data_IF_585210655318
#
_entry.id   IF_585210655318
#
_cell.length_a   1.000
_cell.length_b   1.000
_cell.length_c   1.000
_cell.angle_alpha   90.00
_cell.angle_beta   90.00
_cell.angle_gamma   90.00
#
_symmetry.space_group_name_H-M   'P 1'
#
loop_
_entity.id
_entity.type
_entity.pdbx_description
1 polymer ?
#
# COMPACT_ATOMS: atom_id res chain seq x y z
N UNK A 1 -12.80 -9.24 -14.55
CA UNK A 1 -11.54 -8.61 -14.07
C UNK A 1 -10.58 -9.70 -14.21
N UNK A 2 -9.21 -8.38 -14.32
CA UNK A 2 -8.16 -9.17 -15.05
C UNK A 2 -7.06 -10.15 -13.77
N UNK A 3 -6.57 -10.70 -14.53
CA UNK A 3 -5.60 -11.69 -13.28
C UNK A 3 -4.64 -10.83 -12.90
N UNK A 4 -3.85 -9.91 -13.66
CA UNK A 4 -3.45 -8.63 -12.66
C UNK A 4 -4.23 -8.31 -11.85
N UNK A 5 -5.30 -7.62 -11.92
CA UNK A 5 -5.85 -6.92 -10.63
C UNK A 5 -6.49 -7.97 -9.61
N UNK A 6 -6.73 -9.02 -9.77
CA UNK A 6 -7.03 -10.43 -8.54
C UNK A 6 -5.52 -10.34 -7.57
N UNK A 7 -4.41 -10.79 -8.58
CA UNK A 7 -3.33 -10.82 -7.84
C UNK A 7 -3.00 -9.28 -6.89
N UNK A 8 -3.03 -8.10 -7.63
CA UNK A 8 -2.93 -6.72 -6.77
C UNK A 8 -3.30 -6.84 -5.97
N UNK A 9 -5.07 -7.20 -5.84
CA UNK A 9 -5.57 -6.85 -4.48
C UNK A 9 -5.55 -7.65 -3.53
N UNK A 10 -4.64 -8.71 -3.78
CA UNK A 10 -4.53 -9.55 -2.55
C UNK A 10 -3.23 -8.91 -1.66
N UNK A 11 -2.18 -7.96 -2.48
CA UNK A 11 -1.04 -7.41 -1.93
C UNK A 11 -0.83 -5.99 -1.47
N UNK A 12 -1.90 -5.44 -2.36
CA UNK A 12 -2.08 -3.91 -2.42
C UNK A 12 -1.90 -3.04 -1.11
N UNK A 13 -2.42 -4.14 0.38
CA UNK A 13 -2.71 -3.80 1.73
C UNK A 13 -1.18 -3.76 2.03
N UNK A 14 -0.63 -4.12 1.88
CA UNK A 14 1.04 -4.35 1.94
C UNK A 14 1.79 -3.63 1.52
N UNK A 15 1.56 -3.25 0.12
CA UNK A 15 2.21 -2.77 -0.43
C UNK A 15 2.27 -0.83 -0.26
N UNK A 16 0.62 -0.40 -0.08
CA UNK A 16 0.36 0.73 0.80
C UNK A 16 0.84 1.36 2.10
N UNK A 17 0.81 -0.06 2.93
CA UNK A 17 1.58 -0.06 4.20
C UNK A 17 2.78 0.22 4.42
N UNK A 18 3.58 -0.40 3.46
CA UNK A 18 5.07 -0.29 3.03
C UNK A 18 5.52 1.35 2.61
N UNK A 19 4.11 1.90 2.08
CA UNK A 19 4.75 2.95 1.49
C UNK A 19 4.51 4.16 2.91
N UNK A 20 3.75 4.06 3.46
CA UNK A 20 3.57 5.12 4.87
C UNK A 20 4.65 4.57 5.61
N UNK A 21 5.41 3.40 5.55
CA UNK A 21 6.10 3.30 6.84
C UNK A 21 7.49 3.80 6.33
N UNK A 22 7.50 4.22 5.05
CA UNK A 22 8.65 4.80 5.11
C UNK A 22 8.85 6.36 5.45
N UNK A 23 7.16 6.77 5.18
CA UNK A 23 7.04 8.47 4.93
C UNK A 23 5.60 8.83 5.30
N UNK A 24 5.13 9.95 5.71
CA UNK A 24 3.74 10.03 6.16
C UNK A 24 3.10 10.65 4.36
N UNK A 25 2.45 10.04 3.75
CA UNK A 25 1.95 10.68 2.28
C UNK A 25 0.34 10.92 2.57
N UNK A 26 0.12 11.87 1.91
CA UNK A 26 -1.25 11.86 1.30
C UNK A 26 -1.53 11.12 -0.06
N UNK A 27 -3.09 10.42 -0.15
CA UNK A 27 -3.62 9.85 -1.31
C UNK A 27 -3.05 10.19 -2.77
N UNK A 28 -3.17 11.11 -3.05
CA UNK A 28 -2.21 11.59 -4.46
C UNK A 28 -0.94 10.58 -4.43
N UNK A 29 0.17 11.17 -3.73
CA UNK A 29 1.52 11.01 -3.23
C UNK A 29 1.69 9.49 -3.27
N UNK A 30 0.87 8.87 -2.51
CA UNK A 30 0.67 7.74 -2.24
C UNK A 30 0.65 6.05 -3.54
N UNK A 31 -0.34 7.45 -4.49
CA UNK A 31 -0.55 6.76 -5.71
C UNK A 31 0.46 6.64 -6.92
N UNK A 32 1.44 7.78 -6.83
CA UNK A 32 1.98 8.08 -7.22
C UNK A 32 3.81 7.11 -6.78
N UNK A 33 4.18 7.18 -5.85
CA UNK A 33 5.24 6.30 -5.34
C UNK A 33 4.66 4.88 -5.87
N UNK A 34 3.50 4.56 -5.57
CA UNK A 34 3.45 3.07 -6.28
C UNK A 34 3.36 2.93 -7.47
N UNK A 35 2.95 4.07 -8.23
CA UNK A 35 3.20 3.77 -9.97
C UNK A 35 4.82 4.36 -10.08
N UNK A 36 5.62 4.55 -9.50
CA UNK A 36 6.52 4.80 -9.95
C UNK A 36 7.70 3.49 -10.03
N UNK A 37 7.52 2.45 -8.51
CA UNK A 37 7.97 1.30 -8.44
C UNK A 37 7.28 0.62 -9.72
N UNK A 38 6.69 0.73 -10.38
CA UNK A 38 5.88 0.01 -11.46
C UNK A 38 4.64 -0.37 -11.41
N UNK A 39 4.12 -0.37 -10.27
CA UNK A 39 2.28 -0.37 -10.19
C UNK A 39 1.72 0.79 -10.83
N UNK A 40 1.84 0.82 -12.22
CA UNK A 40 1.26 2.29 -13.17
C UNK A 40 -0.50 1.81 -13.12
N UNK A 41 -0.64 0.78 -12.77
CA UNK A 41 -2.73 0.74 -12.79
C UNK A 41 -2.80 0.86 -11.54
N UNK A 42 -2.01 1.96 -10.46
CA UNK A 42 -3.19 2.25 -9.29
C UNK A 42 -3.56 3.62 -9.10
N UNK A 43 -4.44 3.47 -9.19
CA UNK A 43 -4.90 5.07 -9.56
C UNK A 43 -5.41 5.31 -8.07
N UNK A 44 -5.55 6.94 -7.95
CA UNK A 44 -6.31 7.42 -6.70
C UNK A 44 -7.64 6.54 -6.11
N UNK A 45 -8.20 6.68 -7.50
CA UNK A 45 -9.26 5.76 -7.28
C UNK A 45 -9.50 4.00 -6.67
N UNK A 46 -8.57 3.84 -6.92
CA UNK A 46 -8.34 2.31 -6.53
C UNK A 46 -7.66 2.46 -4.90
N UNK A 47 -6.70 3.36 -4.68
CA UNK A 47 -5.97 3.68 -3.25
C UNK A 47 -7.36 4.16 -1.95
N UNK A 48 -7.93 4.89 -2.47
CA UNK A 48 -8.96 5.53 -1.61
C UNK A 48 -9.52 4.39 -0.89
N UNK A 49 -10.32 3.79 -1.29
CA UNK A 49 -11.19 2.38 -0.98
C UNK A 49 -9.96 1.68 0.36
N UNK A 50 -9.01 1.49 -0.62
CA UNK A 50 -7.77 0.41 0.44
C UNK A 50 -7.14 1.39 1.43
N UNK A 51 -7.17 2.86 1.84
CA UNK A 51 -7.08 3.72 2.55
C UNK A 51 -8.00 3.88 4.03
N UNK A 52 -9.25 3.80 3.24
CA UNK A 52 -10.47 3.48 4.39
C UNK A 52 -10.59 2.39 4.77
N UNK A 53 -10.34 1.12 4.58
CA UNK A 53 -10.28 -0.15 5.09
C UNK A 53 -8.83 -0.37 5.67
N UNK A 54 -8.17 0.32 5.84
CA UNK A 54 -6.78 0.21 6.44
C UNK A 54 -7.33 0.81 7.88
N UNK A 55 -7.81 1.95 7.59
CA UNK A 55 -8.03 3.17 8.82
C UNK A 55 -9.07 2.59 9.84
N UNK A 56 -9.81 1.84 8.71
CA UNK A 56 -11.32 0.92 9.55
C UNK A 56 -10.68 -0.10 10.32
N UNK A 57 -9.58 -0.72 9.92
CA UNK A 57 -8.81 -1.73 11.07
C UNK A 57 -7.26 -1.07 11.88
N UNK A 58 -7.64 -0.03 11.97
CA UNK A 58 -7.15 0.33 13.02
C UNK A 58 -5.31 0.41 12.52
N UNK A 59 -4.95 -0.09 10.92
CA UNK A 59 -3.86 -0.27 10.75
C UNK A 59 -2.86 1.48 10.66
N UNK A 60 -3.62 2.40 10.15
CA UNK A 60 -3.22 3.82 9.95
C UNK A 60 -4.34 4.61 10.84
N UNK A 61 -3.57 5.94 10.80
CA UNK A 61 -4.43 7.00 11.25
C UNK A 61 -3.97 8.06 10.34
N UNK A 62 -5.10 8.86 10.03
CA UNK A 62 -5.08 9.92 9.19
C UNK A 62 -4.73 11.41 10.20
N UNK A 63 -4.22 12.63 9.73
CA UNK A 63 -3.65 13.60 10.53
C UNK A 63 -3.96 15.09 9.14
N UNK A 64 -4.88 15.92 9.26
CA UNK A 64 -4.93 17.03 8.69
C UNK A 64 -3.42 17.75 8.60
N UNK A 65 -2.58 17.98 8.22
CA UNK A 65 -1.48 18.83 7.86
C UNK A 65 -1.47 19.88 6.86
N UNK A 66 -1.25 21.27 7.09
CA UNK A 66 -0.62 21.80 6.12
C UNK A 66 0.20 20.96 4.83
N UNK A 67 -0.12 21.90 3.56
CA UNK A 67 0.76 21.53 2.61
C UNK A 67 1.29 22.60 1.93
N UNK A 68 2.52 22.16 1.83
CA UNK A 68 3.60 23.39 1.23
C UNK A 68 2.90 23.83 0.10
N UNK A 69 1.86 23.66 -0.84
CA UNK A 69 1.00 24.75 -1.38
C UNK A 69 -0.32 24.05 -1.56
N UNK A 70 -1.16 25.17 -0.86
CA UNK A 70 -2.66 24.86 -2.14
C UNK A 70 -3.34 24.50 0.07
N UNK A 71 -4.53 23.81 -0.05
CA UNK A 71 -5.34 23.17 1.00
C UNK A 71 -4.38 22.66 1.77
N UNK A 72 -4.86 22.09 3.24
CA UNK A 72 -4.83 21.30 3.97
C UNK A 72 -4.93 19.59 3.28
N UNK A 73 -4.20 18.88 3.48
CA UNK A 73 -3.86 17.23 3.22
C UNK A 73 -3.89 16.69 4.11
N UNK A 74 -5.08 15.45 4.14
CA UNK A 74 -4.88 14.60 4.68
C UNK A 74 -3.76 13.87 4.64
N UNK A 75 -2.56 13.61 5.28
CA UNK A 75 -1.77 12.68 5.54
C UNK A 75 -2.17 11.28 6.13
N UNK A 76 -1.19 10.17 5.97
CA UNK A 76 -1.21 9.22 6.80
C UNK A 76 0.04 8.60 7.20
N UNK A 77 -0.08 7.93 8.33
CA UNK A 77 0.96 7.03 9.26
C UNK A 77 0.69 5.59 9.88
N UNK A 78 1.30 5.00 9.77
CA UNK A 78 1.61 3.80 10.70
C UNK A 78 0.68 3.74 11.93
N UNK A 79 0.42 3.15 12.65
CA UNK A 79 0.06 2.33 13.99
C UNK A 79 0.86 1.49 14.39
N UNK A 80 1.21 1.53 15.54
CA UNK A 80 2.05 0.18 16.05
C UNK A 80 1.22 -1.41 15.75
N UNK A 81 0.15 -1.27 15.52
CA UNK A 81 -0.99 -2.97 14.94
C UNK A 81 -0.32 -2.40 13.67
N UNK A 82 -0.68 -1.52 12.57
CA UNK A 82 -0.15 -0.78 11.75
C UNK A 82 1.67 -1.95 10.99
N UNK A 83 2.22 -1.63 11.72
CA UNK A 83 3.83 -2.00 11.64
C UNK A 83 3.47 -3.55 11.76
N UNK A 84 3.14 -4.24 13.15
CA UNK A 84 2.92 -5.04 13.42
C UNK A 84 2.16 -6.09 11.95
N UNK A 85 1.43 -5.27 11.20
CA UNK A 85 0.31 -6.05 10.32
C UNK A 85 1.35 -6.15 9.49
N UNK A 86 2.19 -4.89 9.18
CA UNK A 86 3.37 -5.23 7.61
C UNK A 86 4.38 -5.97 7.94
N UNK A 87 4.95 -6.11 9.42
CA UNK A 87 5.85 -6.97 9.39
C UNK A 87 5.14 -8.56 8.91
N UNK A 88 4.14 -8.82 9.45
CA UNK A 88 3.57 -10.25 8.82
C UNK A 88 3.68 -10.41 7.33
N UNK A 89 2.84 -9.06 6.99
CA UNK A 89 2.65 -9.47 5.78
C UNK A 89 4.00 -9.62 5.07
N UNK A 90 5.27 -9.03 5.05
CA UNK A 90 6.48 -9.30 4.72
C UNK A 90 7.24 -10.38 4.85
N UNK A 91 6.68 -11.12 6.24
CA UNK A 91 7.40 -12.47 6.46
C UNK A 91 6.54 -13.69 5.32
N UNK A 92 5.51 -13.40 5.21
CA UNK A 92 4.34 -14.25 4.71
C UNK A 92 4.78 -14.46 2.94
N UNK A 93 4.98 -13.25 2.49
CA UNK A 93 5.65 -12.68 0.80
C UNK A 93 6.73 -13.15 0.91
N UNK A 94 7.73 -13.34 1.78
CA UNK A 94 8.90 -13.65 1.42
C UNK A 94 8.78 -15.45 1.49
N UNK A 95 8.35 -15.67 2.49
CA UNK A 95 8.15 -17.32 2.30
C UNK A 95 7.29 -17.82 1.44
N UNK A 96 6.51 -16.76 0.15
CA UNK A 96 5.34 -17.39 -0.66
C UNK A 96 6.05 -17.34 -2.16
N UNK A 97 6.49 -16.08 -1.71
CA UNK A 97 7.45 -15.16 -3.29
C UNK A 97 8.32 -16.30 -4.42
N UNK A 98 9.27 -16.98 -3.35
CA UNK A 98 10.56 -17.49 -4.15
C UNK A 98 10.07 -18.88 -4.84
N UNK A 99 9.01 -19.74 -4.15
CA UNK A 99 8.53 -21.01 -4.63
C UNK A 99 7.81 -20.67 -5.49
N UNK A 100 7.18 -19.63 -5.35
CA UNK A 100 6.29 -19.27 -6.46
C UNK A 100 6.54 -19.06 -7.83
N UNK A 101 7.94 -17.94 -7.93
CA UNK A 101 8.58 -17.81 -8.71
C UNK A 101 9.49 -18.68 -9.21
N UNK A 102 9.99 -19.78 -8.67
CA UNK A 102 10.57 -20.91 -9.09
C UNK A 102 9.23 -21.78 -10.03
N UNK A 103 7.95 -22.01 -9.46
CA UNK A 103 7.17 -22.64 -10.62
C UNK A 103 6.78 -21.87 -11.41
N UNK A 104 6.55 -20.38 -11.64
CA UNK A 104 6.50 -19.69 -12.79
C UNK A 104 7.56 -19.70 -13.61
N UNK A 105 8.84 -19.67 -13.20
CA UNK A 105 9.82 -19.86 -14.16
C UNK A 105 9.84 -20.23 -15.16
N UNK A 106 8.98 -19.87 -16.76
CA UNK A 106 9.19 -20.85 -17.86
C UNK A 106 10.30 -21.18 -18.12
N UNK A 107 10.28 -22.72 -18.24
CA UNK A 107 11.60 -23.29 -19.36
C UNK A 107 11.73 -22.70 -20.85
#
# INVERSE_FOLDING_TARGET
MSVRSQLLKGILDGCVLAVIEKEAVYGYELSKKLQDIGLKDVSEGTIYPVLLRLQKNGLIRGELKPSDSGPDRKYYFLTDTGHETLATIIEEWNRISDPVNELLKRR
#
